data_IF_516093158309
#
_entry.id   IF_516093158309
#
_cell.length_a   1.000
_cell.length_b   1.000
_cell.length_c   1.000
_cell.angle_alpha   90.00
_cell.angle_beta   90.00
_cell.angle_gamma   90.00
#
_symmetry.space_group_name_H-M   'P 1'
#
loop_
_entity.id
_entity.type
_entity.pdbx_description
1 polymer ?
#
# COMPACT_ATOMS: atom_id res chain seq x y z
N UNK A 1 -0.97 -17.36 -25.29
CA UNK A 1 -2.54 -17.07 -24.95
C UNK A 1 -2.55 -16.64 -23.56
N UNK A 2 -3.73 -15.63 -23.18
CA UNK A 2 -3.92 -14.84 -22.41
C UNK A 2 -5.42 -15.58 -21.84
N UNK A 3 -5.54 -15.69 -20.73
CA UNK A 3 -6.72 -16.70 -19.75
C UNK A 3 -8.01 -15.28 -19.81
N UNK A 4 -7.55 -14.32 -20.51
CA UNK A 4 -9.06 -13.23 -20.02
C UNK A 4 -8.56 -11.89 -21.02
N UNK A 5 -9.64 -11.82 -21.91
CA UNK A 5 -9.31 -11.01 -23.33
C UNK A 5 -10.39 -9.71 -22.25
N UNK A 6 -10.76 -9.71 -20.79
CA UNK A 6 -11.37 -8.93 -20.39
C UNK A 6 -10.29 -7.18 -20.10
N UNK A 7 -11.06 -6.45 -21.33
CA UNK A 7 -10.43 -4.67 -21.57
C UNK A 7 -10.28 -4.42 -20.31
N UNK A 8 -11.35 -4.17 -19.08
CA UNK A 8 -10.85 -3.68 -17.99
C UNK A 8 -10.12 -4.15 -16.92
N UNK A 9 -9.44 -5.17 -17.20
CA UNK A 9 -8.58 -6.48 -16.24
C UNK A 9 -7.33 -5.43 -16.22
N UNK A 10 -6.21 -3.99 -16.91
CA UNK A 10 -5.19 -3.67 -16.65
C UNK A 10 -5.78 -2.32 -15.61
N UNK A 11 -7.20 -2.41 -15.90
CA UNK A 11 -7.74 -0.71 -15.08
C UNK A 11 -7.69 -1.54 -13.13
N UNK A 12 -8.61 -2.30 -13.37
CA UNK A 12 -8.38 -3.37 -12.42
C UNK A 12 -7.11 -3.66 -11.53
N UNK A 13 -6.02 -4.10 -12.16
CA UNK A 13 -4.70 -4.65 -11.49
C UNK A 13 -4.26 -3.10 -11.13
N UNK A 14 -3.80 -2.33 -11.75
CA UNK A 14 -3.51 -0.63 -11.34
C UNK A 14 -4.31 -0.82 -10.51
N UNK A 15 -5.31 -0.63 -9.81
CA UNK A 15 -6.51 0.14 -9.19
C UNK A 15 -5.97 -0.97 -7.41
N UNK A 16 -5.62 -2.44 -8.07
CA UNK A 16 -5.84 -3.06 -6.78
C UNK A 16 -4.34 -3.12 -6.26
N UNK A 17 -3.14 -3.23 -6.39
CA UNK A 17 -1.91 -3.06 -6.80
C UNK A 17 -1.62 -1.34 -5.55
N UNK A 18 -1.94 -0.58 -6.50
CA UNK A 18 -2.41 0.70 -5.71
C UNK A 18 -3.21 0.97 -4.48
N UNK A 19 -4.06 0.05 -4.39
CA UNK A 19 -4.79 -0.20 -2.62
C UNK A 19 -3.71 -0.76 -1.60
N UNK A 20 -3.13 -1.87 -2.52
CA UNK A 20 -2.46 -2.48 -1.05
C UNK A 20 -0.76 -1.73 -0.84
N UNK A 21 -0.28 -0.69 -2.15
CA UNK A 21 0.73 0.04 -1.68
C UNK A 21 0.55 1.28 -0.81
N UNK A 22 -0.42 1.91 -1.66
CA UNK A 22 0.08 3.97 -1.20
C UNK A 22 -1.13 3.79 -0.13
N UNK A 23 -2.40 3.01 0.15
CA UNK A 23 -3.01 3.15 0.99
C UNK A 23 -2.90 2.12 2.15
N UNK A 24 -1.65 0.94 1.87
CA UNK A 24 -1.27 -0.10 2.94
C UNK A 24 -2.51 -1.02 3.17
N UNK A 25 -3.75 -1.08 2.36
CA UNK A 25 -4.40 -1.37 2.54
C UNK A 25 -4.21 -3.69 2.48
N UNK A 26 -4.51 -3.98 3.77
CA UNK A 26 -4.34 -5.58 3.22
C UNK A 26 -5.12 -6.52 2.13
N UNK A 27 -4.30 -7.40 1.61
CA UNK A 27 -4.44 -7.84 0.53
C UNK A 27 -5.95 -8.56 -0.18
N UNK A 28 -6.36 -9.11 1.07
CA UNK A 28 -7.56 -9.75 1.13
C UNK A 28 -8.36 -8.73 1.17
N UNK A 29 -8.61 -7.33 1.64
CA UNK A 29 -9.79 -6.61 1.51
C UNK A 29 -9.54 -5.43 0.06
N UNK A 30 -8.23 -4.71 -0.22
CA UNK A 30 -7.95 -4.60 -1.65
C UNK A 30 -8.68 -5.76 -2.68
N UNK A 31 -8.23 -6.97 -2.68
CA UNK A 31 -8.96 -7.91 -3.47
C UNK A 31 -10.11 -8.50 -3.55
N UNK A 32 -10.98 -8.27 -2.62
CA UNK A 32 -12.41 -8.21 -2.40
C UNK A 32 -13.11 -6.68 -2.87
N UNK A 33 -12.21 -5.44 -2.60
CA UNK A 33 -12.84 -4.42 -3.32
C UNK A 33 -12.95 -4.01 -4.86
N UNK A 34 -11.84 -4.70 -5.31
CA UNK A 34 -11.91 -4.83 -6.80
C UNK A 34 -12.48 -6.10 -7.60
N UNK A 35 -13.19 -6.97 -7.03
CA UNK A 35 -13.53 -7.89 -7.49
C UNK A 35 -13.03 -9.43 -8.22
N UNK A 36 -11.49 -9.23 -7.26
CA UNK A 36 -10.35 -10.20 -8.16
C UNK A 36 -10.29 -10.97 -6.75
N UNK A 37 -9.84 -12.38 -6.98
CA UNK A 37 -9.03 -13.37 -6.30
C UNK A 37 -8.19 -12.85 -5.32
N UNK A 38 -7.84 -13.19 -4.34
CA UNK A 38 -6.23 -12.39 -3.11
C UNK A 38 -5.14 -13.26 -4.11
N UNK A 39 -5.08 -14.49 -4.96
CA UNK A 39 -3.93 -15.08 -5.45
C UNK A 39 -3.75 -14.32 -6.52
N UNK A 40 -4.79 -14.14 -7.23
CA UNK A 40 -4.30 -13.15 -8.14
C UNK A 40 -3.75 -11.86 -8.12
N UNK A 41 -4.33 -11.09 -7.17
CA UNK A 41 -3.60 -9.79 -6.57
C UNK A 41 -2.27 -9.78 -6.06
N UNK A 42 -2.08 -11.13 -5.64
CA UNK A 42 -0.47 -11.22 -4.86
C UNK A 42 0.39 -11.71 -6.19
N UNK A 43 -0.24 -12.24 -7.13
CA UNK A 43 0.86 -12.70 -8.00
C UNK A 43 0.81 -11.22 -9.03
N UNK A 44 -0.04 -10.30 -9.63
CA UNK A 44 0.37 -9.28 -9.57
C UNK A 44 1.14 -8.11 -8.71
N UNK A 45 1.07 -8.32 -7.44
CA UNK A 45 2.04 -7.47 -6.27
C UNK A 45 3.45 -7.99 -6.94
N UNK A 46 3.77 -9.33 -6.76
CA UNK A 46 4.70 -9.53 -7.10
C UNK A 46 5.39 -9.71 -8.20
N UNK A 47 4.80 -9.33 -8.99
CA UNK A 47 5.46 -8.99 -10.42
C UNK A 47 5.41 -7.56 -10.35
N UNK A 48 5.01 -6.92 -9.73
CA UNK A 48 5.60 -5.10 -9.35
C UNK A 48 6.62 -5.11 -8.38
N UNK A 49 6.41 -5.97 -7.41
CA UNK A 49 7.57 -6.11 -6.60
C UNK A 49 8.91 -6.22 -7.84
N UNK A 50 9.01 -7.24 -8.36
CA UNK A 50 10.01 -7.69 -9.38
C UNK A 50 10.35 -6.45 -10.03
N UNK A 51 9.41 -5.63 -10.82
CA UNK A 51 9.58 -4.28 -11.64
C UNK A 51 10.30 -3.28 -10.61
N UNK A 52 9.95 -3.27 -9.42
CA UNK A 52 10.22 -1.69 -8.98
C UNK A 52 11.42 -2.35 -7.59
N UNK A 53 11.85 -3.37 -7.99
CA UNK A 53 13.13 -3.83 -7.38
C UNK A 53 14.43 -2.53 -6.71
N UNK A 54 14.65 -1.92 -8.19
CA UNK A 54 15.42 -0.69 -7.93
C UNK A 54 15.14 -0.08 -7.16
N UNK A 55 13.27 0.56 -6.90
CA UNK A 55 12.83 1.52 -6.54
C UNK A 55 13.17 1.63 -5.29
N UNK A 56 13.67 2.73 -4.71
CA UNK A 56 13.36 2.83 -3.24
C UNK A 56 12.26 3.64 -2.98
N UNK A 57 11.61 3.17 -2.00
CA UNK A 57 10.15 3.49 -1.49
C UNK A 57 10.08 4.18 -0.25
N UNK A 58 11.10 4.56 0.50
CA UNK A 58 11.50 5.11 1.68
C UNK A 58 11.82 6.24 1.58
N UNK A 59 11.56 7.31 2.09
CA UNK A 59 12.07 8.41 2.19
C UNK A 59 12.72 8.62 3.51
N UNK A 60 14.38 8.34 3.11
CA UNK A 60 14.76 8.88 4.35
C UNK A 60 14.93 9.97 5.36
N UNK A 61 15.04 11.05 4.07
CA UNK A 61 15.38 12.24 4.91
C UNK A 61 13.58 13.14 5.30
N UNK A 62 12.85 12.08 5.87
CA UNK A 62 11.63 12.27 6.66
C UNK A 62 12.18 12.39 8.08
N UNK A 63 11.60 13.64 8.45
CA UNK A 63 12.52 13.44 10.00
C UNK A 63 11.43 12.40 10.52
N UNK A 64 11.59 11.52 11.77
CA UNK A 64 10.52 10.80 12.33
C UNK A 64 10.09 11.68 13.33
N UNK A 65 8.85 11.33 13.68
CA UNK A 65 8.29 12.17 14.93
C UNK A 65 8.98 11.63 16.03
N UNK A 66 10.07 11.35 16.61
CA UNK A 66 10.63 11.17 18.28
C UNK A 66 9.44 11.25 18.84
N UNK A 67 8.90 10.07 19.61
CA UNK A 67 8.29 9.72 20.20
C UNK A 67 8.99 10.36 21.75
N UNK A 68 9.99 10.59 22.42
CA UNK A 68 10.39 10.70 23.47
C UNK A 68 10.74 12.00 23.44
N UNK A 69 9.79 13.09 22.25
CA UNK A 69 9.99 14.34 22.56
C UNK A 69 8.47 14.60 23.43
N UNK A 70 7.61 13.29 24.38
CA UNK A 70 6.68 13.99 24.73
C UNK A 70 7.39 15.40 26.32
N UNK A 71 7.79 16.23 25.50
CA UNK A 71 7.49 16.99 27.09
C UNK A 71 6.04 16.99 27.57
N UNK A 72 5.92 16.63 28.84
CA UNK A 72 4.94 17.30 29.54
C UNK A 72 3.95 18.76 28.92
N UNK A 73 3.24 18.55 28.22
CA UNK A 73 2.57 20.01 27.92
C UNK A 73 2.52 20.56 29.58
N UNK A 74 2.96 21.54 29.94
CA UNK A 74 3.59 22.09 31.60
C UNK A 74 1.78 22.69 31.64
N UNK A 75 1.07 23.07 30.70
CA UNK A 75 -0.52 23.44 30.61
C UNK A 75 -1.39 23.05 31.43
N UNK A 76 -0.97 21.86 31.98
CA UNK A 76 -2.27 21.19 32.96
C UNK A 76 -1.66 20.98 33.96
N UNK A 77 -1.10 22.34 34.81
CA UNK A 77 -0.93 22.59 36.15
C UNK A 77 -1.75 23.46 36.66
N UNK A 78 -3.15 23.24 36.59
CA UNK A 78 -3.93 24.35 37.39
C UNK A 78 -5.34 24.15 37.45
N UNK A 79 -5.71 23.79 38.42
CA UNK A 79 -7.17 23.83 38.57
C UNK A 79 -7.12 23.14 39.83
#
# INVERSE_FOLDING_TARGET
>A
MSYSSNPLLPKARAEAVRLVIEQSMPLTIAARRCGVHRTTLWRWLRKWELLNQNVQLTNVNRPKRNSDSQVPSSFRLAA
#
